data_IF_352788214710
#
_entry.id   IF_352788214710
#
_cell.length_a   1.000
_cell.length_b   1.000
_cell.length_c   1.000
_cell.angle_alpha   90.00
_cell.angle_beta   90.00
_cell.angle_gamma   90.00
#
_symmetry.space_group_name_H-M   'P 1'
#
loop_
_entity.id
_entity.type
_entity.pdbx_description
1 polymer ?
#
# COMPACT_ATOMS: atom_id res chain seq x y z
N UNK A 1 11.09 -21.23 -0.08
CA UNK A 1 9.71 -21.47 -1.24
C UNK A 1 10.11 -20.62 -2.12
N UNK A 2 10.59 -21.55 -3.10
CA UNK A 2 10.76 -20.55 -4.56
C UNK A 2 9.83 -20.44 -5.38
N UNK A 3 8.89 -19.26 -5.87
CA UNK A 3 7.91 -19.27 -6.19
C UNK A 3 8.13 -19.81 -8.06
N UNK A 4 7.70 -21.39 -8.25
CA UNK A 4 7.95 -21.62 -9.67
C UNK A 4 6.75 -20.74 -10.17
N UNK A 5 6.84 -20.03 -10.98
CA UNK A 5 5.55 -19.56 -12.06
C UNK A 5 5.82 -20.57 -13.19
N UNK A 6 4.31 -21.50 -12.68
CA UNK A 6 4.28 -22.36 -13.33
C UNK A 6 3.86 -21.99 -15.07
N UNK A 7 4.09 -21.97 -16.14
CA UNK A 7 3.25 -21.68 -17.51
C UNK A 7 2.08 -22.44 -17.76
N UNK A 8 1.10 -21.39 -18.13
CA UNK A 8 -0.36 -22.00 -18.17
C UNK A 8 -1.32 -21.53 -16.68
N UNK A 9 -0.80 -21.12 -15.69
CA UNK A 9 -1.69 -20.91 -14.82
C UNK A 9 -2.00 -19.51 -14.33
N UNK A 10 -2.81 -18.80 -14.72
CA UNK A 10 -3.20 -17.29 -14.55
C UNK A 10 -3.33 -16.80 -13.10
N UNK A 11 -2.21 -15.78 -12.89
CA UNK A 11 -2.15 -14.79 -11.68
C UNK A 11 -3.09 -14.82 -10.85
N UNK A 12 -3.29 -15.59 -9.76
CA UNK A 12 -4.36 -15.42 -8.40
C UNK A 12 -4.72 -13.84 -8.45
N UNK A 13 -4.26 -13.23 -9.09
CA UNK A 13 -4.41 -11.51 -8.82
C UNK A 13 -4.76 -11.11 -10.68
N UNK A 14 -5.94 -11.53 -10.81
CA UNK A 14 -6.71 -10.51 -11.90
C UNK A 14 -7.13 -9.51 -11.46
N UNK A 15 -6.76 -8.52 -11.66
CA UNK A 15 -7.27 -7.47 -11.99
C UNK A 15 -8.44 -7.60 -13.14
N UNK A 16 -9.73 -7.86 -12.68
CA UNK A 16 -10.71 -7.83 -13.53
C UNK A 16 -10.81 -6.56 -13.83
N UNK A 17 -10.30 -6.40 -15.43
CA UNK A 17 -10.77 -5.55 -16.79
C UNK A 17 -12.55 -6.44 -16.73
N UNK A 18 -13.54 -5.83 -16.23
CA UNK A 18 -14.66 -6.03 -16.16
C UNK A 18 -15.52 -6.08 -17.87
N UNK A 19 -16.11 -6.29 -18.24
CA UNK A 19 -16.30 -6.48 -19.60
C UNK A 19 -17.38 -4.93 -19.46
N UNK A 20 -18.01 -4.32 -18.71
CA UNK A 20 -18.15 -3.46 -18.07
C UNK A 20 -17.64 -1.89 -17.72
N UNK A 21 -16.24 -2.35 -18.61
CA UNK A 21 -15.11 -1.23 -18.53
C UNK A 21 -15.11 -0.41 -16.79
N UNK A 22 -14.86 -0.86 -15.61
CA UNK A 22 -14.18 -0.71 -14.54
C UNK A 22 -13.02 -1.24 -13.91
N UNK A 23 -12.27 -0.29 -13.82
CA UNK A 23 -11.05 -0.65 -12.63
C UNK A 23 -11.53 -0.22 -11.36
N UNK A 24 -12.01 -1.52 -10.47
CA UNK A 24 -12.51 -0.88 -9.37
C UNK A 24 -12.15 0.22 -8.43
N UNK A 25 -10.85 0.36 -8.31
CA UNK A 25 -10.47 1.42 -7.25
C UNK A 25 -9.85 2.61 -8.66
N UNK A 26 -10.25 3.78 -8.31
CA UNK A 26 -9.54 5.32 -8.74
C UNK A 26 -7.91 5.47 -8.23
N UNK A 27 -6.87 5.66 -9.22
CA UNK A 27 -5.75 5.73 -9.08
C UNK A 27 -5.19 5.71 -10.37
N UNK A 28 -4.20 6.68 -10.35
CA UNK A 28 -2.84 7.00 -11.43
C UNK A 28 -2.26 5.89 -11.89
N UNK A 29 -2.00 5.02 -13.71
CA UNK A 29 -1.88 3.89 -13.92
C UNK A 29 -0.61 3.77 -13.24
N UNK A 30 0.26 4.70 -12.69
CA UNK A 30 1.76 4.27 -12.01
C UNK A 30 1.63 3.64 -10.89
N UNK A 31 0.40 3.94 -10.21
CA UNK A 31 0.13 3.76 -8.85
C UNK A 31 -0.59 2.43 -8.62
N UNK A 32 -1.36 1.88 -9.82
CA UNK A 32 -2.34 0.87 -9.87
C UNK A 32 -0.72 0.06 -10.32
N UNK A 33 0.08 0.05 -11.51
CA UNK A 33 1.12 -1.21 -11.79
C UNK A 33 1.92 -1.13 -10.47
N UNK A 34 2.14 -0.13 -10.11
CA UNK A 34 3.28 -0.25 -8.63
C UNK A 34 2.25 -1.55 -7.35
N UNK A 35 1.31 -1.00 -7.25
CA UNK A 35 0.46 -1.80 -6.43
C UNK A 35 0.78 -3.23 -6.50
N UNK A 36 0.36 -3.48 -7.83
CA UNK A 36 0.05 -5.09 -8.79
C UNK A 36 1.56 -5.69 -8.41
N UNK A 37 2.53 -5.11 -8.76
CA UNK A 37 3.76 -5.61 -8.51
C UNK A 37 3.85 -5.76 -6.88
N UNK A 38 3.63 -4.94 -6.26
CA UNK A 38 3.89 -4.82 -4.59
C UNK A 38 3.38 -6.63 -4.46
N UNK A 39 2.02 -6.28 -4.02
CA UNK A 39 1.15 -7.88 -4.35
C UNK A 39 1.56 -8.88 -4.75
N UNK A 40 2.19 -8.63 -5.77
CA UNK A 40 2.96 -10.33 -6.49
C UNK A 40 4.53 -10.25 -5.40
N UNK A 41 4.67 -9.76 -4.74
CA UNK A 41 6.05 -9.54 -4.16
C UNK A 41 6.94 -9.29 -5.25
N UNK A 42 6.94 -8.69 -6.17
CA UNK A 42 7.67 -8.13 -7.53
C UNK A 42 8.19 -6.62 -7.16
N UNK A 43 8.42 -6.19 -5.60
CA UNK A 43 8.42 -4.87 -5.70
C UNK A 43 10.31 -5.05 -4.88
N UNK A 44 11.12 -4.36 -5.72
CA UNK A 44 12.83 -4.57 -5.30
C UNK A 44 12.84 -4.44 -3.57
N UNK A 45 12.42 -4.90 -3.13
CA UNK A 45 12.87 -4.99 -1.21
C UNK A 45 14.09 -6.01 -0.99
N UNK A 46 14.58 -5.53 0.19
CA UNK A 46 16.03 -6.67 0.52
C UNK A 46 15.81 -8.26 0.82
N UNK A 47 15.02 -8.53 0.51
CA UNK A 47 14.24 -10.13 0.98
C UNK A 47 14.76 -10.19 -0.70
N UNK A 48 14.25 -9.92 -1.90
CA UNK A 48 14.14 -10.14 -3.39
C UNK A 48 15.17 -9.95 -3.65
N UNK A 49 16.22 -9.14 -3.67
CA UNK A 49 17.78 -8.82 -3.70
C UNK A 49 18.44 -10.03 -3.43
N UNK A 50 18.08 -10.35 -2.06
CA UNK A 50 18.86 -11.64 -1.33
C UNK A 50 18.64 -12.51 -2.41
N UNK A 51 17.44 -12.95 -2.69
CA UNK A 51 17.07 -13.88 -3.56
C UNK A 51 17.57 -14.15 -4.89
N UNK A 52 17.90 -13.03 -5.68
CA UNK A 52 18.82 -12.62 -6.94
C UNK A 52 20.10 -12.97 -6.55
N UNK A 53 20.80 -12.96 -5.52
CA UNK A 53 22.03 -12.54 -5.24
C UNK A 53 22.91 -11.47 -5.24
N UNK A 54 21.84 -10.41 -5.67
CA UNK A 54 22.22 -8.99 -5.81
C UNK A 54 22.64 -8.42 -4.30
N UNK A 55 23.40 -7.27 -4.55
CA UNK A 55 23.99 -6.35 -3.19
C UNK A 55 22.66 -6.15 -2.63
N UNK A 56 22.42 -5.79 -1.26
CA UNK A 56 21.26 -5.75 -0.62
C UNK A 56 21.93 -5.56 0.91
N UNK A 57 21.22 -4.65 1.52
CA UNK A 57 21.45 -4.76 3.36
C UNK A 57 20.20 -5.81 3.49
N UNK A 58 21.24 -7.05 4.40
CA UNK A 58 20.07 -7.51 5.90
C UNK A 58 19.54 -7.50 6.54
N UNK A 59 19.35 -6.29 6.70
CA UNK A 59 18.52 -5.41 7.86
C UNK A 59 17.42 -4.16 6.51
N UNK A 60 15.96 -4.06 6.86
CA UNK A 60 16.09 -3.04 6.43
C UNK A 60 16.26 -1.70 6.86
N UNK A 61 16.40 -0.89 5.91
CA UNK A 61 17.36 0.53 6.35
C UNK A 61 16.17 1.41 7.35
N UNK A 62 15.09 1.41 7.10
CA UNK A 62 14.43 2.17 8.02
C UNK A 62 14.37 1.63 9.82
N UNK A 63 14.37 0.14 9.40
CA UNK A 63 13.57 -0.45 11.27
C UNK A 63 15.48 -0.95 11.87
N UNK A 64 16.55 -1.25 10.72
CA UNK A 64 17.55 -1.79 11.27
C UNK A 64 17.68 -2.92 12.16
N UNK A 65 16.25 -4.30 12.01
CA UNK A 65 16.63 -4.82 13.08
C UNK A 65 16.25 -6.26 11.66
N UNK A 66 15.08 -6.04 11.19
CA UNK A 66 14.51 -6.96 10.76
C UNK A 66 14.97 -6.89 9.11
N UNK A 67 14.71 -8.30 8.35
CA UNK A 67 14.86 -8.00 7.10
C UNK A 67 13.89 -7.42 6.15
N UNK A 68 14.41 -6.48 5.32
CA UNK A 68 13.17 -6.07 4.32
C UNK A 68 12.81 -6.97 3.42
N UNK A 69 11.32 -7.14 3.76
CA UNK A 69 9.82 -7.23 2.74
C UNK A 69 9.12 -6.45 2.35
N UNK A 70 8.31 -6.58 1.61
CA UNK A 70 7.56 -5.54 1.20
C UNK A 70 6.17 -5.67 2.39
N UNK A 71 5.70 -7.01 3.03
CA UNK A 71 4.99 -6.75 4.21
C UNK A 71 5.65 -5.63 5.11
N UNK A 72 6.44 -6.08 5.47
CA UNK A 72 7.76 -5.39 6.37
C UNK A 72 7.30 -4.09 6.45
N UNK A 73 7.78 -3.43 5.35
CA UNK A 73 7.58 -2.37 4.69
C UNK A 73 6.14 -1.50 4.63
N UNK A 74 5.27 -2.27 4.35
CA UNK A 74 3.52 -1.66 4.13
C UNK A 74 2.75 -1.82 5.59
N UNK A 75 3.87 -2.75 6.34
CA UNK A 75 2.38 -3.04 7.62
C UNK A 75 2.96 -3.32 8.62
N UNK A 76 4.32 -3.92 8.80
CA UNK A 76 4.57 -4.69 9.87
C UNK A 76 5.36 -3.27 11.22
N UNK A 77 5.97 -2.60 9.92
CA UNK A 77 7.11 -1.70 10.49
C UNK A 77 6.59 -0.27 11.27
N UNK A 78 6.84 0.27 12.32
CA UNK A 78 6.30 1.15 13.16
C UNK A 78 6.14 2.40 12.81
N UNK A 79 7.06 2.71 11.87
CA UNK A 79 6.83 4.19 10.64
C UNK A 79 5.57 4.35 9.97
N UNK A 80 5.60 2.38 9.15
CA UNK A 80 4.07 2.33 8.12
C UNK A 80 3.63 2.11 9.02
N UNK A 81 2.84 1.69 10.51
CA UNK A 81 2.08 1.58 11.45
C UNK A 81 1.89 2.50 11.78
N UNK A 82 2.59 4.00 12.38
CA UNK A 82 2.05 5.31 12.36
C UNK A 82 1.28 5.91 11.59
N UNK A 83 1.73 5.88 10.25
CA UNK A 83 1.37 6.72 9.40
C UNK A 83 -0.45 5.36 8.89
N UNK A 84 -0.36 4.49 9.00
CA UNK A 84 -2.01 3.49 8.97
C UNK A 84 -2.43 4.60 9.91
N UNK A 85 -2.26 4.58 10.89
CA UNK A 85 -3.12 5.12 12.74
C UNK A 85 -3.78 6.18 12.33
N UNK A 86 -2.64 7.13 12.15
CA UNK A 86 -3.48 8.52 11.43
C UNK A 86 -3.96 8.44 10.41
N UNK A 87 -3.86 7.56 9.60
CA UNK A 87 -4.71 7.55 8.00
C UNK A 87 -6.06 7.09 8.51
N UNK A 88 -6.17 6.13 9.57
CA UNK A 88 -7.33 5.21 9.85
C UNK A 88 -8.48 6.76 10.74
N UNK A 89 -7.41 6.92 11.32
CA UNK A 89 -8.05 8.23 12.31
C UNK A 89 -9.24 9.34 11.04
N UNK A 90 -7.89 9.63 10.77
CA UNK A 90 -8.70 11.10 9.72
C UNK A 90 -9.12 10.58 8.61
N UNK A 91 -9.45 9.35 7.99
CA UNK A 91 -10.62 8.58 7.15
C UNK A 91 -11.63 8.20 7.50
N UNK A 92 -11.76 8.03 9.07
CA UNK A 92 -12.68 7.62 10.12
C UNK A 92 -12.56 5.90 9.47
N UNK A 93 -11.50 5.15 9.43
CA UNK A 93 -11.76 3.94 8.79
C UNK A 93 -10.98 2.98 9.77
N UNK A 94 -11.76 2.62 10.79
CA UNK A 94 -10.90 1.75 11.70
C UNK A 94 -10.11 0.24 11.02
N UNK A 95 -11.02 0.01 10.23
CA UNK A 95 -9.66 -1.41 9.50
C UNK A 95 -8.57 -0.90 8.82
N UNK A 96 -8.42 0.47 8.94
CA UNK A 96 -6.79 0.63 8.52
C UNK A 96 -6.17 0.62 9.99
N UNK A 97 -6.78 1.06 11.08
CA UNK A 97 -5.83 0.96 12.32
C UNK A 97 -4.96 -0.43 12.68
N UNK A 98 -3.84 -0.16 12.67
CA UNK A 98 -2.52 -1.54 13.20
C UNK A 98 -3.11 -2.34 14.43
N UNK A 99 -3.36 -1.83 15.28
CA UNK A 99 -4.25 -2.31 16.20
C UNK A 99 -5.12 -3.29 16.38
N UNK A 100 -5.48 -3.23 15.02
CA UNK A 100 -7.32 -4.50 14.43
C UNK A 100 -6.26 -5.61 13.36
N UNK A 101 -5.10 -5.02 13.51
CA UNK A 101 -4.47 -6.23 12.23
C UNK A 101 -4.04 -7.07 13.05
N UNK A 102 -4.39 -8.40 12.46
CA UNK A 102 -3.42 -9.77 12.87
C UNK A 102 -2.22 -9.78 12.47
N UNK A 103 -1.95 -11.13 12.64
CA UNK A 103 -0.87 -12.10 11.62
C UNK A 103 -0.71 -11.89 10.15
N UNK A 104 0.02 -11.71 9.35
CA UNK A 104 -0.70 -11.92 7.94
C UNK A 104 1.08 -12.57 7.66
N UNK A 105 1.20 -13.58 6.60
CA UNK A 105 1.63 -14.13 5.75
C UNK A 105 2.44 -13.88 4.70
N UNK A 106 1.60 -13.21 4.01
CA UNK A 106 1.99 -12.30 2.53
C UNK A 106 1.65 -10.66 2.76
N UNK A 107 1.93 -10.24 1.50
CA UNK A 107 1.55 -8.38 1.18
C UNK A 107 0.22 -9.38 0.82
N UNK A 108 -0.27 -10.00 -0.45
CA UNK A 108 -1.52 -10.36 -0.51
C UNK A 108 -2.62 -10.70 0.59
N UNK A 109 -2.04 -11.12 1.26
CA UNK A 109 -3.28 -11.70 2.50
C UNK A 109 -3.65 -10.42 3.21
N UNK A 110 -2.63 -10.06 3.54
CA UNK A 110 -2.95 -8.33 4.02
C UNK A 110 -3.57 -7.21 3.17
N UNK A 111 -3.25 -7.06 1.82
CA UNK A 111 -4.22 -6.72 0.83
C UNK A 111 -5.66 -7.15 0.83
N UNK A 112 -6.02 -7.82 1.07
CA UNK A 112 -7.34 -8.88 0.94
C UNK A 112 -7.94 -8.49 2.18
N UNK A 113 -7.45 -8.09 3.51
CA UNK A 113 -7.76 -8.04 4.72
C UNK A 113 -8.99 -7.14 5.11
N UNK A 114 -9.06 -5.89 4.02
CA UNK A 114 -9.95 -4.65 3.90
C UNK A 114 -11.08 -4.94 3.64
N UNK A 115 -11.71 -6.34 3.25
CA UNK A 115 -12.41 -7.31 2.12
C UNK A 115 -13.85 -7.02 3.38
N UNK A 116 -13.96 -6.74 4.48
CA UNK A 116 -14.84 -6.84 5.87
C UNK A 116 -15.52 -5.55 5.64
N UNK A 117 -14.72 -3.76 4.93
CA UNK A 117 -15.74 -2.85 5.07
C UNK A 117 -16.89 -3.12 4.03
N UNK A 118 -17.74 -2.40 4.23
CA UNK A 118 -18.79 -1.77 3.00
C UNK A 118 -19.01 -2.02 1.74
N UNK A 119 -19.51 -2.66 0.50
CA UNK A 119 -18.94 -2.34 -0.54
C UNK A 119 -19.03 -1.47 -1.22
N UNK A 120 -19.71 -0.17 -0.79
CA UNK A 120 -19.45 1.09 -1.70
C UNK A 120 -18.52 1.85 -1.14
N UNK A 121 -18.00 1.60 0.04
CA UNK A 121 -16.81 2.25 0.70
C UNK A 121 -15.34 1.32 0.13
N UNK A 122 -15.34 -0.17 -0.35
CA UNK A 122 -14.25 -0.80 -0.98
C UNK A 122 -13.32 -0.13 -1.82
N UNK A 123 -14.15 0.92 -2.97
CA UNK A 123 -13.67 1.39 -4.12
C UNK A 123 -12.49 2.75 -3.15
N UNK A 124 -13.09 3.47 -2.69
CA UNK A 124 -12.27 4.87 -1.89
C UNK A 124 -11.45 4.18 -0.87
N UNK A 125 -11.51 3.12 -0.57
CA UNK A 125 -10.71 2.46 0.69
C UNK A 125 -9.19 1.87 -0.15
N UNK A 126 -9.87 1.14 -1.55
CA UNK A 126 -8.71 0.80 -2.28
C UNK A 126 -7.08 1.60 -2.94
N UNK A 127 -8.16 2.87 -3.31
CA UNK A 127 -8.09 4.11 -3.84
C UNK A 127 -6.66 4.88 -2.62
N UNK A 128 -7.24 4.90 -1.54
CA UNK A 128 -6.74 4.91 -0.32
C UNK A 128 -5.30 3.78 -0.03
N UNK A 129 -5.73 3.04 -0.07
CA UNK A 129 -4.68 2.44 0.75
C UNK A 129 -3.68 2.02 -0.74
N UNK A 130 -4.05 2.09 -2.13
CA UNK A 130 -3.27 2.31 -3.24
C UNK A 130 -2.11 3.88 -3.34
N UNK A 131 -2.98 4.64 -2.49
CA UNK A 131 -1.76 5.57 -2.79
C UNK A 131 -0.86 5.93 -1.21
N UNK A 132 -1.16 5.13 0.22
CA UNK A 132 -0.12 5.04 1.50
C UNK A 132 1.12 4.27 0.90
N UNK A 133 0.22 3.34 0.03
CA UNK A 133 1.39 2.19 -0.04
C UNK A 133 2.58 2.66 -1.08
N UNK A 134 1.78 3.84 -1.72
CA UNK A 134 3.06 4.53 -2.98
C UNK A 134 3.90 5.18 -2.31
N UNK A 135 3.68 5.74 -1.09
CA UNK A 135 3.96 6.99 -0.21
C UNK A 135 5.18 6.85 0.64
N UNK A 136 4.81 5.35 1.34
CA UNK A 136 5.87 4.39 1.96
C UNK A 136 6.72 3.98 1.05
N UNK A 137 6.67 3.78 -0.12
CA UNK A 137 7.75 3.26 -1.22
C UNK A 137 8.26 4.36 -1.45
N UNK A 138 7.99 5.52 -2.45
CA UNK A 138 8.59 6.74 -1.92
C UNK A 138 9.20 7.30 -1.27
N UNK A 139 8.94 7.23 0.31
CA UNK A 139 10.05 7.36 1.34
C UNK A 139 11.09 6.40 1.87
N UNK A 140 10.89 5.41 1.24
CA UNK A 140 12.12 4.18 2.05
C UNK A 140 12.85 4.38 0.40
N UNK A 141 12.50 4.63 -0.85
CA UNK A 141 13.48 5.25 -2.04
C UNK A 141 14.11 6.76 -1.66
N UNK A 142 13.94 7.80 -0.60
CA UNK A 142 14.27 8.68 -1.01
C UNK A 142 15.61 8.53 0.51
N UNK A 143 14.96 7.77 1.31
CA UNK A 143 16.35 7.20 2.18
C UNK A 143 17.21 6.29 1.62
N UNK A 144 16.95 5.30 1.08
CA UNK A 144 18.20 4.73 0.54
C UNK A 144 19.20 5.23 -0.94
N UNK A 145 18.53 5.99 -1.75
CA UNK A 145 19.27 6.43 -3.01
C UNK A 145 19.40 8.27 -2.93
N UNK A 146 18.92 8.77 -2.15
CA UNK A 146 18.91 10.16 -1.95
C UNK A 146 19.10 10.60 -0.05
N UNK A 147 19.78 9.77 0.16
CA UNK A 147 19.81 9.83 1.51
C UNK A 147 18.72 10.95 2.62
N UNK A 148 17.79 11.21 2.36
CA UNK A 148 16.98 11.72 2.75
C UNK A 148 15.54 11.27 3.30
N UNK A 149 15.45 11.64 4.46
CA UNK A 149 14.46 10.63 5.80
C UNK A 149 13.43 12.16 5.80
N UNK A 150 11.92 11.98 5.74
CA UNK A 150 11.21 12.45 6.18
C UNK A 150 10.04 12.17 7.21
N UNK A 151 9.66 13.12 8.18
CA UNK A 151 9.06 12.57 9.28
C UNK A 151 7.52 12.39 8.91
N UNK A 152 6.82 11.66 9.55
CA UNK A 152 5.98 11.01 9.74
C UNK A 152 4.45 11.94 9.29
N UNK A 153 4.86 13.08 9.45
CA UNK A 153 4.14 14.55 9.37
C UNK A 153 3.77 14.63 7.44
N UNK A 154 5.34 14.98 7.50
CA UNK A 154 5.60 15.34 6.22
C UNK A 154 4.65 14.25 5.12
N UNK A 155 5.30 13.19 5.63
CA UNK A 155 4.57 12.07 4.41
C UNK A 155 2.89 12.06 4.56
N UNK A 156 2.45 12.00 5.70
CA UNK A 156 0.77 12.38 6.03
C UNK A 156 0.49 13.72 4.94
N UNK A 157 1.15 14.91 5.20
CA UNK A 157 1.11 15.90 4.27
C UNK A 157 1.14 15.62 2.89
N UNK A 158 2.09 14.78 2.13
CA UNK A 158 1.89 14.17 1.24
C UNK A 158 0.57 13.31 0.79
N UNK A 159 0.25 12.62 1.46
CA UNK A 159 -0.70 11.63 1.06
C UNK A 159 -2.11 12.51 0.92
N UNK A 160 -2.66 13.50 2.46
CA UNK A 160 -3.60 14.61 2.04
C UNK A 160 -3.70 15.54 1.19
N UNK A 161 -2.09 15.85 0.41
CA UNK A 161 -2.22 16.21 -0.84
C UNK A 161 -2.77 15.87 -1.82
N UNK A 162 -1.86 14.52 -2.22
CA UNK A 162 -2.65 13.41 -3.43
C UNK A 162 -3.66 12.83 -3.17
N UNK A 163 -4.44 12.79 -1.77
CA UNK A 163 -5.98 12.31 -2.09
C UNK A 163 -6.82 13.87 -2.49
N UNK A 164 -5.85 14.92 -2.01
CA UNK A 164 -7.07 15.72 -2.75
C UNK A 164 -7.02 16.23 -4.40
N UNK A 165 -5.49 16.45 -4.48
CA UNK A 165 -5.07 16.08 -6.26
C UNK A 165 -6.40 15.05 -7.08
N UNK A 166 -6.93 13.73 -6.48
CA UNK A 166 -7.25 12.69 -6.75
C UNK A 166 -8.18 13.27 -6.33
N UNK A 167 -9.32 13.35 -5.59
CA UNK A 167 -10.46 13.86 -5.66
C UNK A 167 -10.93 15.33 -6.80
N UNK A 168 -10.16 16.09 -6.68
CA UNK A 168 -10.52 17.00 -7.66
C UNK A 168 -10.49 16.31 -9.11
N UNK A 169 -9.54 15.18 -9.98
CA UNK A 169 -9.39 14.45 -10.82
C UNK A 169 -10.54 13.67 -10.93
N UNK A 170 -11.31 13.32 -9.74
CA UNK A 170 -12.61 12.56 -10.25
C UNK A 170 -12.73 11.41 -9.64
N UNK A 171 -12.17 11.09 -8.84
CA UNK A 171 -12.13 9.82 -7.58
C UNK A 171 -13.06 10.17 -6.87
N UNK A 172 -14.35 9.84 -7.19
CA UNK A 172 -15.36 10.17 -6.63
C UNK A 172 -15.26 9.15 -5.32
N UNK A 173 -15.28 7.87 -5.20
CA UNK A 173 -15.25 6.92 -4.31
C UNK A 173 -14.72 7.39 -3.22
N UNK A 174 -13.19 7.63 -3.63
CA UNK A 174 -12.41 8.34 -2.63
C UNK A 174 -12.73 9.62 -2.02
N UNK A 175 -13.09 10.56 -2.61
CA UNK A 175 -14.11 11.67 -2.27
C UNK A 175 -15.46 11.14 -1.33
N UNK A 176 -15.82 10.53 -1.81
CA UNK A 176 -17.11 9.78 -0.34
C UNK A 176 -16.62 9.08 0.62
N UNK A 177 -15.52 8.43 0.67
CA UNK A 177 -14.89 7.89 2.13
C UNK A 177 -14.40 9.00 2.87
N UNK A 178 -14.02 9.80 2.14
CA UNK A 178 -13.25 11.07 2.85
C UNK A 178 -14.71 12.13 3.52
N UNK A 179 -15.08 12.39 2.26
CA UNK A 179 -16.27 13.55 3.17
C UNK A 179 -17.11 13.39 4.31
N UNK A 180 -17.68 11.65 4.50
CA UNK A 180 -18.03 11.07 5.44
C UNK A 180 -17.63 11.40 6.96
N UNK A 181 -16.01 11.51 6.55
CA UNK A 181 -15.62 11.50 7.75
C UNK A 181 -15.52 12.74 8.64
N UNK A 182 -15.91 14.20 7.92
CA UNK A 182 -15.94 15.68 7.91
C UNK A 182 -17.36 16.22 8.70
N UNK A 183 -18.00 14.85 8.39
CA UNK A 183 -19.22 14.76 8.54
C UNK A 183 -19.97 14.56 10.40
N UNK A 184 -18.82 13.56 10.47
CA UNK A 184 -19.33 12.53 11.99
C UNK A 184 -18.39 13.21 12.72
#
# INVERSE_FOLDING_TARGET
NQLHLQPGVPDSVVWKFSSNNQYSAWAPSKYKFFSWLAIQDRVWTGDRLARRGWPHSPVCVLCRLTQESGLHLFCEYQFSKRIWAEVALWAAVQHLEPSTWGHYDSILQWWSSPSEAPIDSKLGLRSLIILVVWELWCERNARIFENRGSTVQQVLAKIRGQAASWMTAGAKHLSDLLCRSLSS
#
